data_IF_835763856246
#
_entry.id   IF_835763856246
#
_cell.length_a   1.000
_cell.length_b   1.000
_cell.length_c   1.000
_cell.angle_alpha   90.00
_cell.angle_beta   90.00
_cell.angle_gamma   90.00
#
_symmetry.space_group_name_H-M   'P 1'
#
loop_
_entity.id
_entity.type
_entity.pdbx_description
1 polymer ?
#
# COMPACT_ATOMS: atom_id res chain seq x y z
N UNK A 1 25.56 3.66 14.75
CA UNK A 1 24.94 2.59 13.85
C UNK A 1 23.91 3.41 12.88
N UNK A 2 22.69 3.52 13.67
CA UNK A 2 21.44 4.04 12.55
C UNK A 2 21.97 5.57 12.19
N UNK A 3 22.55 6.42 12.05
CA UNK A 3 23.26 7.71 11.33
C UNK A 3 23.60 7.66 10.55
N UNK A 4 24.72 6.59 10.59
CA UNK A 4 25.70 5.86 9.69
C UNK A 4 25.10 5.62 8.27
N UNK A 5 24.26 4.43 8.71
CA UNK A 5 23.26 3.79 7.65
C UNK A 5 22.20 5.18 6.97
N UNK A 6 22.07 5.85 7.95
CA UNK A 6 20.90 6.46 7.35
C UNK A 6 21.49 7.88 6.33
N UNK A 7 22.99 8.00 6.63
CA UNK A 7 23.23 8.99 5.72
C UNK A 7 23.57 8.52 4.88
N UNK A 8 24.04 6.68 4.28
CA UNK A 8 24.87 6.22 3.18
C UNK A 8 23.08 6.04 1.86
N UNK A 9 22.34 5.56 2.94
CA UNK A 9 21.38 5.26 2.29
C UNK A 9 20.75 6.95 1.64
N UNK A 10 20.79 7.53 2.57
CA UNK A 10 19.96 9.12 2.19
C UNK A 10 21.23 9.66 1.13
N UNK A 11 22.25 9.57 1.09
CA UNK A 11 23.42 10.25 0.07
C UNK A 11 23.09 9.55 -1.27
N UNK A 12 22.07 8.38 -1.38
CA UNK A 12 21.30 7.79 -3.04
C UNK A 12 20.22 8.06 -3.57
N UNK A 13 20.05 9.34 -2.59
CA UNK A 13 18.49 9.88 -2.94
C UNK A 13 17.34 9.29 -2.17
N UNK A 14 17.44 8.17 -1.69
CA UNK A 14 16.77 7.27 -0.73
C UNK A 14 16.25 8.10 0.50
N UNK A 15 14.54 7.90 0.62
CA UNK A 15 13.75 8.06 1.97
C UNK A 15 13.90 7.25 2.48
N UNK A 16 13.89 7.40 4.33
CA UNK A 16 13.59 6.53 5.33
C UNK A 16 12.65 6.67 6.05
N UNK A 17 11.67 5.85 6.76
CA UNK A 17 10.56 6.18 7.12
C UNK A 17 11.04 4.97 8.27
N UNK A 18 10.81 5.40 9.60
CA UNK A 18 10.52 4.69 10.58
C UNK A 18 9.30 3.89 10.64
N UNK A 19 9.06 2.48 10.92
CA UNK A 19 8.26 2.33 10.81
C UNK A 19 7.86 1.47 12.35
N UNK A 20 6.31 1.73 12.63
CA UNK A 20 5.72 1.47 14.01
C UNK A 20 4.43 1.45 14.29
N UNK A 21 4.53 -0.10 14.58
CA UNK A 21 3.19 -0.70 14.87
C UNK A 21 3.03 -1.80 15.45
N UNK A 22 1.71 -2.24 16.29
CA UNK A 22 1.24 -3.39 16.68
C UNK A 22 -0.18 -3.40 16.83
N UNK A 23 -0.52 -4.70 17.05
CA UNK A 23 -2.18 -4.14 16.82
C UNK A 23 -2.71 -4.02 18.19
N UNK A 24 -2.08 -3.98 19.44
CA UNK A 24 -2.63 -3.81 20.90
C UNK A 24 -2.01 -2.35 21.12
N UNK A 25 -1.40 -1.29 20.11
CA UNK A 25 -1.15 -0.01 20.33
C UNK A 25 -2.62 0.59 19.98
N UNK A 26 -4.00 0.51 19.94
CA UNK A 26 -5.05 0.93 19.94
C UNK A 26 -5.59 0.94 21.22
N UNK A 27 -4.78 -0.15 22.35
CA UNK A 27 -5.04 0.04 23.72
C UNK A 27 -4.15 0.67 24.75
N UNK A 28 -2.38 0.68 23.94
CA UNK A 28 -1.57 0.93 24.68
C UNK A 28 -0.65 2.12 24.07
N UNK A 29 -0.84 3.23 23.76
CA UNK A 29 -0.25 4.69 23.42
C UNK A 29 0.93 4.65 23.43
N UNK A 30 1.41 4.60 24.84
CA UNK A 30 2.76 4.69 25.22
C UNK A 30 3.73 4.33 24.15
N UNK A 31 3.60 3.15 23.65
CA UNK A 31 5.05 3.09 22.49
C UNK A 31 5.32 3.31 21.25
N UNK A 32 3.77 3.60 20.95
CA UNK A 32 3.77 4.97 19.42
C UNK A 32 4.27 6.15 20.07
N UNK A 33 4.08 6.43 21.15
CA UNK A 33 4.81 8.08 22.17
C UNK A 33 6.00 7.91 22.27
N UNK A 34 6.32 6.47 22.33
CA UNK A 34 8.06 6.68 22.89
C UNK A 34 8.43 6.55 21.02
N UNK A 35 7.97 5.61 20.55
CA UNK A 35 8.64 5.88 19.01
C UNK A 35 8.73 7.58 18.31
N UNK A 36 7.74 8.26 18.53
CA UNK A 36 7.55 9.09 17.71
C UNK A 36 8.43 10.37 18.78
N UNK A 37 8.70 10.11 19.71
CA UNK A 37 9.82 10.76 20.93
C UNK A 37 11.00 10.58 20.07
N UNK A 38 11.78 9.46 20.26
CA UNK A 38 12.66 8.80 19.78
C UNK A 38 12.93 9.55 18.18
N UNK A 39 12.75 9.23 17.17
CA UNK A 39 13.01 9.98 15.81
C UNK A 39 12.48 11.19 15.80
N UNK A 40 12.09 11.84 17.19
CA UNK A 40 11.96 13.72 16.78
C UNK A 40 12.91 14.07 17.45
N UNK A 41 13.59 12.99 18.15
CA UNK A 41 14.99 13.31 19.72
C UNK A 41 16.13 13.26 17.70
N UNK A 42 15.97 12.16 17.69
CA UNK A 42 17.07 11.79 16.87
C UNK A 42 17.25 12.65 15.54
N UNK A 43 16.32 13.13 14.29
CA UNK A 43 15.89 13.97 13.70
C UNK A 43 16.57 15.16 14.30
N UNK A 44 16.46 16.15 15.54
CA UNK A 44 17.10 17.09 15.87
C UNK A 44 18.67 17.33 15.79
N UNK A 45 19.24 15.98 15.85
CA UNK A 45 20.69 16.03 16.18
C UNK A 45 21.67 15.14 14.97
N UNK A 46 20.84 14.76 14.30
CA UNK A 46 21.20 14.30 12.70
C UNK A 46 20.40 15.28 11.76
N UNK A 47 21.38 15.38 10.92
CA UNK A 47 20.83 16.45 9.51
C UNK A 47 20.04 15.10 8.30
N UNK A 48 21.05 13.74 8.45
CA UNK A 48 20.73 12.69 7.83
C UNK A 48 19.79 11.94 8.63
N UNK A 49 18.83 12.32 9.33
CA UNK A 49 17.59 11.74 10.30
C UNK A 49 16.49 10.97 9.37
N UNK A 50 15.71 10.65 9.83
CA UNK A 50 14.18 9.58 8.83
C UNK A 50 13.81 10.96 8.25
N UNK A 51 13.00 10.40 7.12
CA UNK A 51 12.24 11.43 6.61
C UNK A 51 10.37 11.62 6.56
N UNK A 52 10.62 10.52 7.35
CA UNK A 52 8.58 10.37 8.08
C UNK A 52 8.88 8.86 9.20
N UNK A 53 7.56 8.93 9.39
CA UNK A 53 7.04 7.70 10.24
C UNK A 53 5.76 7.30 9.57
N UNK A 54 5.91 6.01 9.22
CA UNK A 54 5.06 4.89 8.66
C UNK A 54 4.67 4.43 9.94
N UNK A 55 3.30 4.51 10.21
CA UNK A 55 1.96 3.36 11.34
C UNK A 55 1.31 2.22 10.51
N UNK A 56 2.04 0.63 10.75
CA UNK A 56 1.47 -0.12 10.47
C UNK A 56 0.59 -0.83 11.80
N UNK A 57 -0.38 0.14 12.33
CA UNK A 57 -1.00 -0.78 12.63
C UNK A 57 -2.42 -1.87 12.70
N UNK A 58 -2.04 -2.92 12.43
CA UNK A 58 -3.22 -3.99 12.53
C UNK A 58 -4.00 -4.09 13.83
N UNK A 59 -4.72 -3.59 13.86
CA UNK A 59 -6.19 -3.59 14.75
C UNK A 59 -7.07 -4.66 14.72
N UNK A 60 -7.25 -5.18 13.50
CA UNK A 60 -7.83 -6.50 12.74
C UNK A 60 -7.00 -7.76 13.57
N UNK A 61 -5.76 -7.54 13.73
CA UNK A 61 -5.30 -8.93 14.46
C UNK A 61 -5.42 -8.88 15.61
N UNK A 62 -5.82 -8.53 16.58
CA UNK A 62 -6.22 -8.43 18.21
C UNK A 62 -7.21 -9.71 18.27
N UNK A 63 -6.66 -10.51 19.17
CA UNK A 63 -7.24 -11.58 19.82
C UNK A 63 -8.69 -11.15 19.95
N UNK A 64 -9.78 -11.89 19.68
CA UNK A 64 -11.22 -10.69 20.14
C UNK A 64 -11.81 -9.61 19.02
N UNK A 65 -11.26 -10.04 18.18
CA UNK A 65 -11.26 -8.63 16.98
C UNK A 65 -12.73 -8.72 16.33
N UNK A 66 -13.32 -9.83 15.60
CA UNK A 66 -14.62 -10.23 14.90
C UNK A 66 -15.48 -10.28 16.16
N UNK A 67 -15.84 -10.59 17.17
CA UNK A 67 -16.94 -9.84 18.38
C UNK A 67 -16.79 -8.39 19.27
N UNK A 68 -15.38 -7.61 18.50
CA UNK A 68 -15.23 -6.81 18.87
C UNK A 68 -14.78 -5.79 18.06
N UNK A 69 -15.36 -5.33 16.78
CA UNK A 69 -14.44 -5.06 15.29
C UNK A 69 -14.75 -3.19 15.61
N UNK A 70 -16.29 -3.03 15.35
CA UNK A 70 -16.33 -1.71 16.16
C UNK A 70 -16.02 -0.97 17.10
N UNK A 71 -15.99 -1.52 18.22
CA UNK A 71 -14.70 -0.62 19.39
C UNK A 71 -13.34 -1.14 19.34
N UNK A 72 -12.63 -2.19 18.23
CA UNK A 72 -11.28 -2.05 17.89
C UNK A 72 -11.22 -0.92 16.85
N UNK A 73 -12.39 -0.61 16.00
CA UNK A 73 -12.04 0.46 15.19
C UNK A 73 -12.07 1.73 15.67
N UNK A 74 -13.18 2.20 16.87
CA UNK A 74 -13.33 3.04 17.01
C UNK A 74 -12.22 3.66 17.52
N UNK A 75 -11.02 2.60 18.67
CA UNK A 75 -9.98 2.88 19.38
C UNK A 75 -8.83 2.86 18.23
N UNK A 76 -9.03 2.63 17.62
CA UNK A 76 -8.31 2.53 16.02
C UNK A 76 -7.79 4.41 16.04
N UNK A 77 -9.80 4.62 15.52
CA UNK A 77 -9.71 6.14 14.89
C UNK A 77 -9.25 7.42 16.10
N UNK A 78 -9.16 6.69 17.28
CA UNK A 78 -8.84 7.83 18.71
C UNK A 78 -7.39 7.76 18.55
N UNK A 79 -6.90 6.46 18.35
CA UNK A 79 -5.42 6.36 18.23
C UNK A 79 -4.56 7.50 17.10
N UNK A 80 -5.11 6.91 16.25
CA UNK A 80 -4.49 8.52 14.92
C UNK A 80 -4.76 9.64 15.06
N UNK A 81 -5.98 9.78 15.82
CA UNK A 81 -5.78 11.38 15.95
C UNK A 81 -5.05 12.50 17.01
N UNK A 82 -4.49 11.06 18.27
CA UNK A 82 -3.93 11.22 18.86
C UNK A 82 -2.43 11.31 18.15
N UNK A 83 -1.96 10.46 17.02
CA UNK A 83 -0.54 10.79 16.63
C UNK A 83 -0.59 11.71 15.64
N UNK A 84 -1.86 12.36 15.21
CA UNK A 84 -2.14 13.58 14.27
C UNK A 84 -1.37 14.66 15.49
N UNK A 85 -2.12 14.86 16.38
CA UNK A 85 -2.10 15.82 17.35
C UNK A 85 -0.75 15.98 17.80
N UNK A 86 0.36 14.66 18.30
CA UNK A 86 1.23 13.92 18.76
C UNK A 86 2.18 14.30 17.89
N UNK A 87 2.70 14.06 16.66
CA UNK A 87 3.47 14.89 15.37
C UNK A 87 3.26 16.33 14.94
N UNK A 88 2.39 16.57 14.87
CA UNK A 88 1.21 17.89 14.47
C UNK A 88 2.13 18.33 13.17
N UNK A 89 2.99 18.87 12.82
CA UNK A 89 3.37 19.53 11.13
C UNK A 89 5.09 18.80 11.42
N UNK A 90 5.59 18.72 12.85
CA UNK A 90 7.28 18.31 12.76
C UNK A 90 7.40 17.63 11.97
N UNK A 91 7.14 16.35 11.11
CA UNK A 91 7.38 15.57 10.34
C UNK A 91 6.48 14.66 9.76
N UNK A 92 6.45 14.70 8.03
CA UNK A 92 5.46 13.84 7.50
C UNK A 92 5.08 12.00 8.32
N UNK A 93 4.02 11.96 8.06
CA UNK A 93 3.93 10.59 8.30
C UNK A 93 2.60 9.86 7.57
N UNK A 94 2.97 8.60 7.52
CA UNK A 94 1.83 7.94 6.55
C UNK A 94 1.00 6.48 7.39
N UNK A 95 -0.12 5.94 7.21
CA UNK A 95 -0.54 4.56 7.42
C UNK A 95 -0.56 3.42 6.24
N UNK A 96 0.04 2.32 6.71
CA UNK A 96 -0.34 0.93 6.33
C UNK A 96 -2.07 0.57 7.11
N UNK A 97 -2.86 0.36 5.54
CA UNK A 97 -4.18 0.40 5.70
C UNK A 97 -4.22 -1.18 4.85
N UNK A 98 -5.55 -1.89 5.22
CA UNK A 98 -5.73 -3.33 4.35
C UNK A 98 -6.53 -2.69 2.95
N UNK A 99 -7.19 -3.19 2.33
CA UNK A 99 -8.29 -3.04 1.11
C UNK A 99 -9.34 -2.20 1.78
N UNK A 100 -9.68 -3.12 2.92
CA UNK A 100 -11.63 -3.49 3.10
C UNK A 100 -11.72 -1.97 3.82
N UNK A 101 -10.75 -1.51 4.36
CA UNK A 101 -10.90 -0.04 5.31
C UNK A 101 -12.00 1.16 4.12
N UNK A 102 -12.39 0.83 3.06
CA UNK A 102 -12.92 1.89 1.91
C UNK A 102 -14.66 1.03 2.63
N UNK A 103 -14.82 0.01 2.84
CA UNK A 103 -16.27 -0.63 3.84
C UNK A 103 -16.79 -0.60 5.09
N UNK A 104 -15.25 -0.05 6.04
CA UNK A 104 -15.11 0.35 7.33
C UNK A 104 -16.37 1.64 7.88
N UNK A 105 -17.39 1.65 8.24
CA UNK A 105 -18.23 2.97 8.72
C UNK A 105 -17.16 3.71 9.67
N UNK A 106 -17.05 4.92 9.48
CA UNK A 106 -16.58 5.83 10.78
C UNK A 106 -16.95 7.43 10.09
N UNK A 107 -17.73 7.65 11.22
CA UNK A 107 -19.04 8.51 11.56
C UNK A 107 -19.57 9.07 10.03
N UNK A 108 -19.07 9.87 9.25
CA UNK A 108 -20.33 9.86 7.93
C UNK A 108 -19.77 9.32 6.99
N UNK A 109 -18.33 8.52 6.83
CA UNK A 109 -17.67 8.39 5.85
C UNK A 109 -17.28 6.92 6.07
N UNK A 110 -16.57 6.74 5.30
CA UNK A 110 -15.29 5.40 5.42
C UNK A 110 -14.05 5.64 6.51
N UNK A 111 -13.49 4.47 6.96
CA UNK A 111 -12.35 4.24 7.98
C UNK A 111 -11.38 5.10 6.90
N UNK A 112 -10.88 4.48 5.48
CA UNK A 112 -10.02 5.12 4.44
C UNK A 112 -10.17 6.54 4.68
N UNK A 113 -11.14 7.08 4.13
CA UNK A 113 -11.41 8.53 4.39
C UNK A 113 -10.94 9.27 5.94
N UNK A 114 -11.13 8.37 6.44
CA UNK A 114 -10.78 9.15 7.91
C UNK A 114 -9.03 9.09 8.08
N UNK A 115 -8.52 7.88 7.99
CA UNK A 115 -7.17 7.88 7.99
C UNK A 115 -6.70 8.56 7.00
N UNK A 116 -7.12 9.01 5.60
CA UNK A 116 -6.73 10.30 4.83
C UNK A 116 -6.75 11.55 5.22
N UNK A 117 -7.67 11.91 6.44
CA UNK A 117 -8.18 13.23 6.79
C UNK A 117 -6.98 13.29 8.08
N UNK A 118 -6.37 12.31 8.57
CA UNK A 118 -5.23 12.19 9.63
C UNK A 118 -3.79 12.25 9.22
N UNK A 119 -3.63 11.13 8.09
CA UNK A 119 -2.03 11.28 7.83
C UNK A 119 -1.79 12.12 6.31
N UNK A 120 -0.56 12.15 6.54
CA UNK A 120 -0.40 13.03 5.43
C UNK A 120 0.01 11.91 3.87
N UNK A 121 -0.25 10.46 3.85
CA UNK A 121 -0.82 9.55 2.67
C UNK A 121 -0.72 8.55 3.72
N UNK A 122 -1.45 7.62 2.86
CA UNK A 122 -1.33 5.66 2.56
C UNK A 122 -1.00 5.15 2.34
N UNK A 123 -0.74 3.67 2.49
CA UNK A 123 -0.22 2.65 1.43
C UNK A 123 -1.24 1.63 1.97
N UNK A 124 -1.96 1.11 0.65
CA UNK A 124 -2.78 0.53 0.41
C UNK A 124 -2.06 -1.44 0.72
N UNK A 125 -2.27 -2.23 1.55
CA UNK A 125 -2.13 -3.82 2.17
C UNK A 125 -3.23 -4.30 0.71
N UNK A 126 -2.80 -5.12 -0.36
CA UNK A 126 -3.42 -5.65 -0.83
C UNK A 126 -3.68 -7.39 -0.69
N UNK A 127 -2.54 -7.72 -0.11
CA UNK A 127 -2.24 -8.89 0.11
C UNK A 127 -2.22 -10.41 -1.46
N UNK A 128 -1.86 -9.30 -2.18
CA UNK A 128 -1.98 -10.26 -3.44
C UNK A 128 -0.33 -9.91 -3.95
N UNK A 129 0.07 -10.83 -5.38
CA UNK A 129 1.01 -10.95 -6.22
C UNK A 129 0.65 -10.10 -7.16
N UNK A 130 -0.26 -10.55 -7.65
CA UNK A 130 -0.55 -9.95 -9.39
C UNK A 130 -1.23 -8.42 -9.55
N UNK A 131 -0.71 -7.74 -9.79
CA UNK A 131 -0.84 -6.28 -10.38
C UNK A 131 -2.26 -6.13 -10.49
N UNK A 132 -2.74 -6.96 -11.38
CA UNK A 132 -4.08 -6.44 -11.39
C UNK A 132 -5.41 -7.01 -10.49
N UNK A 133 -4.97 -7.43 -9.86
CA UNK A 133 -5.74 -8.10 -8.34
C UNK A 133 -5.31 -7.05 -7.25
N UNK A 134 -4.37 -6.51 -7.26
CA UNK A 134 -3.84 -4.91 -6.24
C UNK A 134 -4.69 -3.91 -7.15
N UNK A 135 -4.82 -3.80 -7.63
CA UNK A 135 -5.39 -2.68 -8.49
C UNK A 135 -6.71 -2.29 -8.62
N UNK A 136 -7.58 -3.40 -8.45
CA UNK A 136 -9.12 -4.19 -8.48
C UNK A 136 -9.31 -3.57 -6.98
N UNK A 137 -8.49 -4.02 -6.34
CA UNK A 137 -8.85 -4.28 -4.08
C UNK A 137 -8.20 -2.46 -3.85
N UNK A 138 -7.24 -2.16 -5.03
CA UNK A 138 -6.82 -1.02 -4.66
C UNK A 138 -7.88 0.74 -4.42
N UNK A 139 -8.78 -0.10 -6.10
CA UNK A 139 -9.36 1.42 -6.57
C UNK A 139 -9.93 2.23 -6.16
N UNK A 140 -10.75 2.17 -5.04
CA UNK A 140 -11.46 3.15 -4.02
C UNK A 140 -10.68 3.49 -3.70
N UNK A 141 -9.16 3.41 -2.90
CA UNK A 141 -8.59 4.00 -2.22
C UNK A 141 -7.67 5.30 -3.00
N UNK A 142 -7.13 4.60 -4.16
CA UNK A 142 -6.46 5.55 -4.96
C UNK A 142 -6.98 6.31 -5.94
N UNK A 143 -8.94 6.74 -6.31
CA UNK A 143 -9.79 7.15 -6.24
C UNK A 143 -9.80 8.55 -5.51
N UNK A 144 -9.91 7.77 -3.43
CA UNK A 144 -10.09 8.59 -2.20
C UNK A 144 -8.56 9.51 -1.98
N UNK A 145 -7.69 8.95 -2.37
CA UNK A 145 -6.53 9.83 -2.16
C UNK A 145 -6.60 10.65 -3.17
N UNK A 146 -6.55 10.57 -4.13
CA UNK A 146 -6.77 11.61 -5.72
C UNK A 146 -7.36 13.06 -5.33
N UNK A 147 -9.20 12.95 -4.80
CA UNK A 147 -9.97 13.82 -4.55
C UNK A 147 -9.35 14.24 -3.62
N UNK A 148 -8.50 13.91 -2.62
CA UNK A 148 -8.05 14.33 -1.14
C UNK A 148 -6.85 14.97 -1.27
N UNK A 149 -6.57 14.98 -2.46
CA UNK A 149 -4.46 15.56 -2.81
C UNK A 149 -3.86 14.69 -1.41
N UNK A 150 -3.77 13.30 -1.74
CA UNK A 150 -3.10 12.33 -0.58
C UNK A 150 -2.11 11.49 -1.74
N UNK A 151 -0.71 11.02 -1.00
CA UNK A 151 -0.24 10.14 -1.57
C UNK A 151 -0.83 8.66 -1.05
N UNK A 152 -1.08 7.68 -1.94
CA UNK A 152 -1.44 6.30 -2.19
C UNK A 152 -0.24 5.65 -2.78
N UNK A 153 0.43 4.95 -1.91
CA UNK A 153 1.47 3.56 -2.23
C UNK A 153 0.42 2.36 -2.12
N UNK A 154 0.83 1.73 -3.04
CA UNK A 154 0.37 0.09 -2.89
C UNK A 154 1.71 -0.80 -2.65
N UNK A 155 0.89 -1.58 -1.59
CA UNK A 155 1.87 -2.91 -1.15
C UNK A 155 1.93 -3.76 -1.92
N UNK A 156 2.53 -4.67 -2.59
CA UNK A 156 3.05 -5.99 -3.24
C UNK A 156 3.79 -6.63 -2.14
N UNK A 157 2.77 -8.39 -2.32
CA UNK A 157 3.74 -9.23 -1.63
C UNK A 157 4.66 -9.59 -2.73
N UNK A 158 6.18 -10.25 -2.44
CA UNK A 158 7.17 -10.78 -3.00
C UNK A 158 7.68 -11.55 -2.84
N UNK A 159 6.60 -12.57 -1.54
CA UNK A 159 6.85 -13.82 -0.95
C UNK A 159 5.66 -14.84 -1.57
N UNK A 160 6.17 -16.08 -1.71
CA UNK A 160 4.49 -16.88 -2.16
C UNK A 160 3.62 -16.69 -0.69
N UNK A 161 2.82 -16.35 -1.31
CA UNK A 161 1.54 -16.68 -0.30
C UNK A 161 1.00 -18.11 0.16
N UNK A 162 0.49 -18.44 1.34
CA UNK A 162 -0.17 -20.41 1.24
C UNK A 162 -1.37 -20.14 0.99
N UNK A 163 -1.84 -19.18 0.44
CA UNK A 163 -3.49 -19.31 -0.11
C UNK A 163 -3.23 -18.98 -1.93
N UNK A 164 -2.09 -18.84 -2.40
CA UNK A 164 -1.61 -19.15 -3.60
C UNK A 164 -1.37 -20.44 -4.14
N UNK A 165 -2.63 -21.39 -5.04
CA UNK A 165 -2.72 -22.30 -5.71
C UNK A 165 -1.71 -22.16 -6.92
N UNK A 166 -0.78 -22.62 -6.93
CA UNK A 166 0.38 -22.40 -7.68
C UNK A 166 0.05 -23.96 -8.90
N UNK A 167 -0.74 -23.56 -10.33
CA UNK A 167 -0.97 -24.74 -11.40
C UNK A 167 0.17 -24.84 -11.64
N UNK A 168 1.28 -26.18 -11.36
CA UNK A 168 2.48 -27.08 -12.01
C UNK A 168 1.87 -27.45 -13.50
N UNK A 169 1.80 -27.40 -14.33
CA UNK A 169 1.44 -28.55 -15.53
C UNK A 169 3.17 -29.00 -16.05
N UNK A 170 2.84 -30.47 -16.03
CA UNK A 170 3.94 -31.26 -16.78
C UNK A 170 3.48 -30.87 -18.02
N UNK A 171 4.59 -30.99 -18.72
CA UNK A 171 5.08 -31.24 -20.36
C UNK A 171 3.80 -32.12 -21.11
N UNK A 172 3.69 -32.99 -20.30
CA UNK A 172 2.86 -33.87 -20.66
C UNK A 172 0.82 -33.69 -20.33
N UNK A 173 0.76 -32.66 -19.65
CA UNK A 173 -0.55 -32.21 -19.12
C UNK A 173 -0.47 -30.66 -19.88
N UNK A 174 0.28 -30.01 -20.66
CA UNK A 174 0.15 -29.01 -21.10
C UNK A 174 -0.04 -29.64 -23.05
N UNK A 175 0.80 -30.29 -23.18
CA UNK A 175 -0.27 -31.10 -24.73
C UNK A 175 -1.31 -31.52 -24.68
N UNK A 176 -2.02 -32.51 -23.44
CA UNK A 176 -3.42 -32.60 -23.33
C UNK A 176 -4.32 -31.84 -23.03
N UNK A 177 -3.63 -31.07 -22.13
CA UNK A 177 -5.20 -29.69 -21.90
C UNK A 177 -4.99 -28.48 -22.29
N UNK A 178 -4.74 -28.19 -23.22
CA UNK A 178 -4.09 -27.13 -24.40
C UNK A 178 -4.04 -27.02 -25.88
N UNK A 179 -5.13 -26.64 -26.47
CA UNK A 179 -5.48 -26.27 -27.18
C UNK A 179 -5.64 -25.55 -28.13
N UNK A 180 -4.58 -24.99 -29.48
CA UNK A 180 -5.07 -24.35 -29.78
C UNK A 180 -6.09 -23.98 -31.42
N UNK A 181 -6.31 -22.81 -31.28
CA UNK A 181 -7.71 -22.41 -31.92
C UNK A 181 -7.49 -21.20 -32.71
N UNK A 182 -7.17 -21.23 -34.67
CA UNK A 182 -6.46 -19.95 -34.63
C UNK A 182 -5.97 -19.04 -33.94
N UNK A 183 -4.32 -19.82 -33.72
CA UNK A 183 -2.97 -18.77 -33.03
C UNK A 183 -3.41 -18.65 -31.33
N UNK A 184 -4.63 -18.97 -30.87
CA UNK A 184 -4.70 -18.62 -29.56
C UNK A 184 -4.49 -19.79 -28.54
N UNK A 185 -4.23 -20.28 -27.50
CA UNK A 185 -4.55 -21.25 -26.98
C UNK A 185 -5.48 -21.13 -25.82
N UNK A 186 -5.94 -22.56 -25.55
CA UNK A 186 -7.15 -22.84 -24.64
C UNK A 186 -6.84 -23.75 -23.64
N UNK A 187 -7.32 -23.76 -22.54
CA UNK A 187 -6.90 -24.64 -21.61
C UNK A 187 -8.52 -25.38 -21.87
N UNK A 188 -8.55 -26.58 -21.88
CA UNK A 188 -9.86 -27.94 -22.18
C UNK A 188 -9.68 -28.45 -20.86
N UNK A 189 -10.02 -28.33 -19.88
CA UNK A 189 -10.29 -28.83 -18.44
C UNK A 189 -11.56 -28.68 -17.63
N UNK A 190 -11.67 -29.48 -16.77
CA UNK A 190 -12.73 -28.88 -15.54
C UNK A 190 -12.04 -27.82 -14.92
N UNK A 191 -12.56 -26.53 -15.35
CA UNK A 191 -11.71 -25.60 -14.45
C UNK A 191 -12.98 -24.65 -13.17
N UNK A 192 -12.98 -24.51 -12.26
CA UNK A 192 -13.69 -23.40 -11.59
C UNK A 192 -13.62 -21.88 -12.31
N UNK A 193 -15.42 -21.62 -12.23
CA UNK A 193 -15.76 -20.45 -13.37
C UNK A 193 -15.15 -19.29 -13.28
N UNK A 194 -15.33 -18.61 -14.68
CA UNK A 194 -15.37 -17.18 -14.80
C UNK A 194 -13.41 -16.66 -15.19
N UNK A 195 -13.33 -16.31 -15.93
CA UNK A 195 -13.86 -15.71 -17.20
C UNK A 195 -13.26 -13.73 -17.31
N UNK A 196 -12.10 -14.52 -17.97
CA UNK A 196 -11.70 -13.02 -19.26
C UNK A 196 -11.18 -11.78 -18.08
N UNK A 197 -10.42 -11.08 -18.90
CA UNK A 197 -9.57 -9.62 -18.46
C UNK A 197 -10.65 -8.68 -19.51
N UNK A 198 -11.11 -7.46 -18.80
CA UNK A 198 -10.53 -5.84 -19.50
C UNK A 198 -10.69 -5.18 -18.03
N UNK A 199 -10.02 -4.14 -18.34
CA UNK A 199 -10.45 -2.50 -18.07
C UNK A 199 -8.90 -1.60 -18.18
N UNK A 200 -9.99 -0.49 -18.67
CA UNK A 200 -9.28 0.66 -18.74
C UNK A 200 -9.81 1.58 -17.42
N UNK A 201 -9.03 2.41 -17.17
CA UNK A 201 -9.38 3.37 -15.61
C UNK A 201 -9.19 4.76 -16.51
N UNK A 202 -10.25 5.26 -16.03
CA UNK A 202 -10.23 6.72 -16.38
C UNK A 202 -11.19 7.50 -15.19
N UNK A 203 -10.38 8.04 -14.22
CA UNK A 203 -11.43 9.14 -13.11
C UNK A 203 -11.91 9.92 -13.88
N UNK A 204 -13.57 9.80 -14.08
CA UNK A 204 -14.62 10.66 -14.75
C UNK A 204 -14.35 11.94 -13.45
N UNK A 205 -13.85 12.90 -13.96
CA UNK A 205 -13.54 14.43 -14.82
C UNK A 205 -12.39 15.15 -14.83
N UNK A 206 -11.79 15.60 -15.82
CA UNK A 206 -10.63 16.49 -15.70
C UNK A 206 -9.01 15.44 -16.14
N UNK A 207 -8.63 15.15 -16.96
CA UNK A 207 -7.73 15.07 -17.74
C UNK A 207 -6.66 15.82 -16.59
N UNK A 208 -5.68 15.50 -15.99
CA UNK A 208 -4.23 15.30 -16.85
C UNK A 208 -3.12 14.59 -16.64
N UNK A 209 -2.64 14.51 -17.23
CA UNK A 209 -1.09 13.72 -17.69
C UNK A 209 0.23 13.78 -16.24
N UNK A 210 0.28 12.67 -15.69
CA UNK A 210 1.68 12.26 -15.75
C UNK A 210 1.50 11.38 -14.71
N UNK A 211 2.02 10.19 -14.77
CA UNK A 211 2.88 9.19 -14.01
C UNK A 211 4.38 9.94 -13.46
N UNK A 212 4.80 9.72 -12.80
CA UNK A 212 6.26 10.08 -11.78
C UNK A 212 6.86 8.68 -11.79
N UNK A 213 7.27 7.74 -12.69
CA UNK A 213 8.15 6.54 -12.17
C UNK A 213 9.62 7.05 -11.41
N UNK A 214 9.94 6.47 -9.66
CA UNK A 214 11.18 6.41 -9.78
C UNK A 214 11.85 4.96 -9.91
N UNK A 215 12.62 5.04 -11.12
CA UNK A 215 13.64 4.53 -10.97
C UNK A 215 14.82 4.87 -12.20
N UNK A 216 15.93 5.22 -12.62
CA UNK A 216 16.30 5.64 -13.56
C UNK A 216 16.73 4.04 -14.66
N UNK A 217 16.28 4.42 -15.77
CA UNK A 217 16.20 4.19 -16.76
C UNK A 217 17.83 4.30 -17.70
N UNK A 218 18.89 3.18 -18.39
CA UNK A 218 19.88 3.92 -19.12
C UNK A 218 19.46 4.50 -20.10
N UNK A 219 20.31 5.83 -20.46
CA UNK A 219 20.05 6.11 -21.57
C UNK A 219 20.78 5.25 -22.86
N UNK A 220 19.71 4.67 -23.41
CA UNK A 220 20.22 3.86 -24.72
C UNK A 220 18.40 3.76 -25.27
N UNK A 221 18.17 4.23 -26.34
CA UNK A 221 16.99 4.52 -26.77
C UNK A 221 15.84 5.46 -26.61
N UNK A 222 16.73 6.50 -27.87
CA UNK A 222 15.98 7.33 -28.22
C UNK A 222 16.67 7.19 -30.03
N UNK A 223 15.99 6.67 -30.39
CA UNK A 223 15.45 7.20 -32.20
C UNK A 223 14.56 6.93 -32.16
N UNK A 224 13.72 7.82 -32.83
CA UNK A 224 12.43 7.60 -33.79
C UNK A 224 12.78 8.37 -35.21
N UNK A 225 12.92 7.87 -35.91
CA UNK A 225 12.89 8.69 -37.56
C UNK A 225 11.87 9.30 -37.81
N UNK A 226 11.86 10.69 -37.93
CA UNK A 226 10.87 11.86 -38.48
C UNK A 226 10.33 10.69 -40.04
N UNK A 227 9.30 10.85 -40.23
CA UNK A 227 8.40 11.16 -41.86
C UNK A 227 7.09 10.96 -41.45
N UNK A 228 6.93 13.03 -42.01
CA UNK A 228 5.82 12.59 -42.90
C UNK A 228 4.37 13.91 -42.26
#
# INVERSE_FOLDING_TARGET
>A
AYASILREIKSRGIQVYATVGDPSDVDHWRRVDHAITAVLAFNRVHENGFSGLQFDIEPYALKGFPEHRKAVYARYARLLRKIRIRIGRSLPWSVVIPFWFDQVRQGRGSLLTFVLRQADGITIMAYRSRYREILALARTGLCAGQLMDKPVDLGVEMAPMPDQSHYFLTRRQFSRDIRNHHGHLYFVGQGPPSGRIALHYECADQTYRSIRTWAPLPASLIDVPDMG
#
